data_IF_664550936339
#
_entry.id   IF_664550936339
#
_cell.length_a   1.000
_cell.length_b   1.000
_cell.length_c   1.000
_cell.angle_alpha   90.00
_cell.angle_beta   90.00
_cell.angle_gamma   90.00
#
_symmetry.space_group_name_H-M   'P 1'
#
loop_
_entity.id
_entity.type
_entity.pdbx_description
1 polymer ?
#
# COMPACT_ATOMS: atom_id res chain seq x y z
N UNK A 1 -5.72 0.07 -19.85
CA UNK A 1 -6.05 0.08 -18.56
C UNK A 1 -6.65 -1.41 -18.15
N UNK A 2 -6.62 -2.23 -17.15
CA UNK A 2 -7.37 -3.34 -17.19
C UNK A 2 -8.66 -3.14 -16.57
N UNK A 3 -9.51 -3.33 -16.97
CA UNK A 3 -11.40 -3.12 -16.23
C UNK A 3 -11.47 -3.60 -15.14
N UNK A 4 -11.07 -5.04 -14.85
CA UNK A 4 -11.04 -5.58 -13.93
C UNK A 4 -10.23 -4.75 -12.67
N UNK A 5 -9.48 -4.32 -12.74
CA UNK A 5 -8.76 -3.66 -11.52
C UNK A 5 -9.06 -2.10 -11.11
N UNK A 6 -9.72 -1.36 -12.21
CA UNK A 6 -10.89 -0.36 -12.16
C UNK A 6 -12.42 -1.12 -11.32
N UNK A 7 -12.92 -2.35 -11.33
CA UNK A 7 -13.70 -2.65 -10.99
C UNK A 7 -13.59 -2.70 -9.67
N UNK A 8 -12.26 -3.19 -9.24
CA UNK A 8 -11.95 -3.47 -7.88
C UNK A 8 -12.21 -2.51 -7.18
N UNK A 9 -11.27 -1.58 -7.29
CA UNK A 9 -11.47 0.16 -7.31
C UNK A 9 -12.52 0.66 -6.90
N UNK A 10 -13.58 0.35 -7.62
CA UNK A 10 -15.21 1.08 -7.81
C UNK A 10 -15.67 0.29 -6.58
N UNK A 11 -15.72 -1.45 -6.47
CA UNK A 11 -16.08 -2.15 -5.36
C UNK A 11 -16.02 -1.66 -4.09
N UNK A 12 -14.21 -1.07 -3.75
CA UNK A 12 -13.79 -0.77 -2.37
C UNK A 12 -14.59 0.45 -2.34
N UNK A 13 -14.71 1.27 -3.02
CA UNK A 13 -15.19 2.66 -2.69
C UNK A 13 -16.92 2.85 -1.93
N UNK A 14 -16.40 3.73 -1.01
CA UNK A 14 -18.26 4.03 -0.11
C UNK A 14 -17.71 5.56 -0.32
N UNK A 15 -19.12 6.26 0.24
CA UNK A 15 -19.26 7.77 0.38
C UNK A 15 -18.06 8.53 2.01
N UNK A 16 -17.37 7.55 2.86
CA UNK A 16 -16.36 7.65 3.92
C UNK A 16 -15.34 8.52 3.45
N UNK A 17 -14.88 9.15 4.06
CA UNK A 17 -13.75 9.95 3.93
C UNK A 17 -12.76 8.85 3.93
N UNK A 18 -12.15 9.01 5.23
CA UNK A 18 -10.99 8.33 5.68
C UNK A 18 -10.87 6.67 5.67
N UNK A 19 -11.92 6.08 6.26
CA UNK A 19 -12.02 4.54 6.63
C UNK A 19 -13.61 4.41 6.23
N UNK A 20 -13.13 2.99 6.06
CA UNK A 20 -14.97 2.26 5.50
C UNK A 20 -16.09 2.24 6.82
N UNK A 21 -17.64 2.39 7.03
CA UNK A 21 -17.84 1.63 7.75
C UNK A 21 -17.54 0.42 8.47
N UNK A 22 -17.59 0.02 9.80
CA UNK A 22 -16.93 -1.30 10.13
C UNK A 22 -15.19 -1.60 10.21
N UNK A 23 -14.50 -0.93 9.43
CA UNK A 23 -13.01 -1.27 9.67
C UNK A 23 -12.73 -1.68 10.86
N UNK A 24 -12.11 -3.14 10.90
CA UNK A 24 -11.38 -3.37 11.95
C UNK A 24 -10.23 -3.25 12.50
N UNK A 25 -10.19 -2.06 13.12
CA UNK A 25 -8.74 -1.64 14.02
C UNK A 25 -7.92 -2.41 14.96
N UNK A 26 -8.84 -3.72 14.87
CA UNK A 26 -7.57 -4.63 15.52
C UNK A 26 -7.68 -5.79 14.83
N UNK A 27 -8.41 -6.22 14.12
CA UNK A 27 -7.74 -7.71 13.10
C UNK A 27 -7.01 -6.98 12.11
N UNK A 28 -7.12 -6.12 11.05
CA UNK A 28 -6.59 -5.97 10.00
C UNK A 28 -4.62 -5.02 10.12
N UNK A 29 -4.46 -4.57 11.11
CA UNK A 29 -3.44 -4.68 11.73
C UNK A 29 -2.14 -5.78 12.18
N UNK A 30 -3.20 -6.63 12.69
CA UNK A 30 -2.28 -8.02 12.81
C UNK A 30 -2.68 -8.65 11.69
N UNK A 31 -3.36 -8.57 10.64
CA UNK A 31 -3.27 -9.21 9.59
C UNK A 31 -1.97 -8.66 8.11
N UNK A 32 -1.50 -7.44 8.47
CA UNK A 32 -0.61 -6.66 7.98
C UNK A 32 0.82 -6.94 8.35
N UNK A 33 0.76 -7.27 9.71
CA UNK A 33 2.32 -8.20 10.86
C UNK A 33 2.32 -9.47 10.28
N UNK A 34 1.38 -9.75 10.20
CA UNK A 34 1.77 -11.61 10.01
C UNK A 34 2.36 -11.75 8.45
N UNK A 35 2.37 -10.47 7.62
CA UNK A 35 2.86 -10.66 6.17
C UNK A 35 4.49 -10.87 6.62
N UNK A 36 4.90 -10.11 7.41
CA UNK A 36 6.35 -9.54 7.46
C UNK A 36 7.48 -10.77 7.25
N UNK A 37 7.05 -11.91 8.13
CA UNK A 37 8.24 -12.96 8.01
C UNK A 37 8.90 -13.61 6.83
N UNK A 38 7.41 -13.42 6.43
CA UNK A 38 7.51 -14.27 4.94
C UNK A 38 8.15 -13.34 3.55
N UNK A 39 7.70 -11.88 3.97
CA UNK A 39 8.13 -10.63 3.38
C UNK A 39 9.57 -10.92 3.48
N UNK A 40 10.27 -10.59 5.02
CA UNK A 40 11.62 -10.37 5.06
C UNK A 40 12.56 -12.12 3.77
N UNK A 41 11.95 -12.93 4.43
CA UNK A 41 12.29 -14.01 3.82
C UNK A 41 12.70 -13.93 2.14
N UNK A 42 11.39 -13.76 0.78
CA UNK A 42 11.01 -13.39 -0.23
C UNK A 42 12.39 -12.10 -0.64
N UNK A 43 12.24 -10.90 0.11
CA UNK A 43 12.86 -10.40 -0.19
C UNK A 43 14.20 -10.26 0.11
N UNK A 44 15.01 -10.87 1.30
CA UNK A 44 16.14 -10.78 1.64
C UNK A 44 16.68 -9.56 2.42
N UNK A 45 15.44 -8.85 2.51
CA UNK A 45 16.05 -7.15 3.84
C UNK A 45 14.60 -7.56 5.10
N UNK A 46 15.54 -6.42 6.42
CA UNK A 46 14.80 -6.36 7.60
C UNK A 46 13.60 -4.93 7.22
N UNK A 47 12.28 -5.90 7.73
CA UNK A 47 11.18 -4.53 6.70
C UNK A 47 11.21 -4.08 8.60
N UNK A 48 10.24 -3.18 8.18
CA UNK A 48 9.44 -2.37 9.65
C UNK A 48 7.98 -2.15 9.40
N UNK A 49 7.64 -2.28 10.14
CA UNK A 49 5.72 -1.83 10.10
C UNK A 49 5.49 -0.49 11.00
N UNK A 50 5.13 0.33 9.79
CA UNK A 50 4.36 1.39 10.87
C UNK A 50 2.37 0.78 10.76
N UNK A 51 2.11 0.83 11.74
CA UNK A 51 0.41 0.41 12.24
C UNK A 51 -0.64 1.24 12.69
N UNK A 52 0.42 2.20 13.24
CA UNK A 52 -0.12 3.45 13.76
C UNK A 52 -0.75 4.48 12.85
N UNK A 53 -0.59 4.53 11.63
CA UNK A 53 -1.04 5.51 10.50
C UNK A 53 -2.19 5.88 10.59
N UNK A 54 -2.31 7.38 10.90
CA UNK A 54 -3.37 8.28 11.08
C UNK A 54 -3.62 9.54 10.34
N UNK A 55 -4.68 9.95 10.22
CA UNK A 55 -5.28 11.25 8.73
C UNK A 55 -5.06 10.36 7.88
N UNK A 56 -4.83 9.59 7.39
CA UNK A 56 -4.64 8.65 6.28
C UNK A 56 -6.14 7.54 5.86
N UNK A 57 -5.90 7.79 4.46
CA UNK A 57 -7.13 6.52 3.76
C UNK A 57 -5.79 4.88 3.99
N UNK A 58 -4.92 5.07 4.06
CA UNK A 58 -4.21 4.16 4.50
C UNK A 58 -3.77 3.40 5.82
N UNK A 59 -3.68 2.16 6.72
CA UNK A 59 -3.64 2.23 7.96
C UNK A 59 -2.13 1.42 7.68
N UNK A 60 -1.83 1.28 7.73
CA UNK A 60 -0.45 0.40 7.62
C UNK A 60 0.42 0.41 6.56
N UNK A 61 1.71 0.42 6.89
CA UNK A 61 2.94 0.39 5.92
C UNK A 61 3.91 -0.92 6.12
N UNK A 62 4.25 -1.52 5.32
CA UNK A 62 5.68 -2.34 5.43
C UNK A 62 6.72 -2.06 4.81
N UNK A 63 8.07 -1.61 5.30
CA UNK A 63 8.93 -0.90 4.25
C UNK A 63 10.16 -1.42 4.66
N UNK A 64 11.21 -1.35 3.79
CA UNK A 64 12.74 -1.03 4.12
C UNK A 64 13.18 0.02 3.76
N UNK A 65 14.53 0.38 4.97
CA UNK A 65 15.03 1.95 4.87
C UNK A 65 16.54 1.58 5.19
N UNK A 66 17.44 1.95 4.56
CA UNK A 66 18.34 2.03 4.69
C UNK A 66 19.33 3.81 5.57
N UNK A 67 20.27 3.92 5.61
CA UNK A 67 21.51 4.92 5.64
C UNK A 67 22.07 5.09 4.62
N UNK A 68 21.60 6.35 4.09
CA UNK A 68 22.93 6.67 3.15
C UNK A 68 23.95 7.68 4.22
N UNK A 69 24.75 6.78 4.25
CA UNK A 69 25.95 7.74 4.89
C UNK A 69 27.07 8.54 4.77
N UNK A 70 26.97 8.79 3.40
CA UNK A 70 27.72 10.25 2.55
C UNK A 70 26.75 11.25 2.66
N UNK A 71 25.52 10.76 2.96
CA UNK A 71 24.30 11.71 2.86
C UNK A 71 24.01 12.19 4.11
N UNK A 72 24.23 11.59 5.09
CA UNK A 72 23.55 11.04 6.33
C UNK A 72 22.21 11.40 6.36
N UNK A 73 21.61 10.40 6.10
CA UNK A 73 20.04 10.41 5.39
C UNK A 73 19.72 9.01 5.41
N UNK A 74 18.51 8.70 5.72
CA UNK A 74 17.72 7.53 5.90
C UNK A 74 16.75 7.86 4.32
N UNK A 75 16.94 6.75 3.93
CA UNK A 75 16.01 6.42 2.46
C UNK A 75 15.36 5.04 2.63
N UNK A 76 13.69 5.14 1.88
CA UNK A 76 13.23 3.84 1.66
C UNK A 76 13.45 3.08 0.38
N UNK A 77 14.19 2.20 0.39
CA UNK A 77 14.25 1.18 -1.06
C UNK A 77 13.00 0.73 -1.19
N UNK A 78 11.99 -0.24 -0.54
CA UNK A 78 10.50 -0.63 -0.78
C UNK A 78 9.68 -0.75 0.79
N UNK A 79 8.24 -0.36 -0.01
CA UNK A 79 7.47 0.44 0.92
C UNK A 79 5.88 -0.02 0.44
N UNK A 80 5.65 -1.20 1.05
CA UNK A 80 4.17 -1.77 0.47
C UNK A 80 3.01 -1.08 1.61
N UNK A 81 1.92 -0.40 0.99
CA UNK A 81 0.93 0.21 1.83
C UNK A 81 -0.30 -0.63 1.64
N UNK A 82 -0.81 -0.72 2.86
CA UNK A 82 -2.48 -0.93 2.72
C UNK A 82 -3.35 -0.47 2.88
N UNK A 83 -4.26 -0.04 2.08
CA UNK A 83 -5.47 0.71 2.23
C UNK A 83 -6.54 0.15 3.15
N UNK A 84 -7.28 1.37 4.09
CA UNK A 84 -8.32 1.30 5.36
C UNK A 84 -9.55 0.21 4.43
N UNK A 85 -9.59 0.64 2.73
CA UNK A 85 -10.52 0.61 1.58
C UNK A 85 -9.95 -0.98 1.21
N UNK A 86 -10.97 -2.13 1.53
CA UNK A 86 -11.62 -3.61 0.30
C UNK A 86 -10.50 -4.11 0.38
N UNK A 87 -9.21 -4.33 1.64
CA UNK A 87 -7.99 -5.18 1.02
C UNK A 87 -7.67 -4.71 0.17
N UNK A 88 -7.40 -3.63 -0.53
CA UNK A 88 -6.44 -2.99 -1.46
C UNK A 88 -4.78 -2.85 -1.00
N UNK A 89 -3.95 -3.18 -1.60
CA UNK A 89 -2.47 -2.48 -1.42
C UNK A 89 -2.26 -2.17 -2.61
N UNK A 90 -0.60 -1.30 -2.12
CA UNK A 90 -0.12 -0.90 -3.68
C UNK A 90 1.89 -1.10 -3.32
N UNK A 91 2.35 -0.61 -3.94
CA UNK A 91 4.26 -0.81 -3.21
C UNK A 91 4.66 0.48 -4.53
N UNK A 92 5.62 0.79 -4.22
CA UNK A 92 6.65 1.22 -4.63
C UNK A 92 7.72 1.41 -4.29
N UNK A 93 8.80 1.47 -5.06
CA UNK A 93 10.58 1.47 -4.73
C UNK A 93 11.16 2.64 -5.10
N UNK A 94 12.55 2.88 -4.63
CA UNK A 94 12.98 3.45 -5.59
C UNK A 94 14.38 3.06 -5.91
N UNK A 95 14.32 3.28 -7.35
CA UNK A 95 15.60 2.44 -8.34
C UNK A 95 16.80 3.25 -8.51
N UNK A 96 16.56 4.64 -7.98
CA UNK A 96 18.00 5.08 -7.97
C UNK A 96 19.13 4.63 -6.49
N UNK A 97 18.69 3.92 -5.72
CA UNK A 97 19.28 3.41 -4.67
C UNK A 97 19.14 1.56 -4.55
N UNK A 98 19.52 1.16 -3.58
CA UNK A 98 19.97 -0.47 -3.34
C UNK A 98 18.11 -0.49 -2.89
N UNK A 99 17.51 -1.68 -4.10
CA UNK A 99 16.38 -2.25 -3.36
C UNK A 99 15.97 -3.43 -3.94
N UNK A 100 15.35 -4.89 -3.63
CA UNK A 100 15.31 -6.19 -3.98
C UNK A 100 15.17 -5.68 -5.94
N UNK A 101 15.64 -7.34 -6.08
CA UNK A 101 15.18 -7.50 -8.01
C UNK A 101 14.18 -7.42 -7.74
N UNK A 102 13.35 -7.17 -9.11
CA UNK A 102 11.64 -7.05 -9.44
C UNK A 102 11.58 -8.44 -9.20
N UNK A 103 12.21 -9.52 -9.70
CA UNK A 103 11.63 -10.71 -9.46
C UNK A 103 11.26 -10.97 -8.16
N UNK A 104 11.94 -10.44 -6.80
CA UNK A 104 11.78 -11.09 -5.98
C UNK A 104 10.49 -9.81 -4.93
N UNK A 105 10.20 -9.02 -5.98
CA UNK A 105 9.11 -8.22 -5.34
C UNK A 105 7.72 -8.44 -5.97
N UNK A 106 8.26 -9.09 -7.51
CA UNK A 106 6.67 -9.50 -7.83
C UNK A 106 6.53 -10.87 -6.76
N UNK A 107 7.57 -11.70 -6.64
CA UNK A 107 7.03 -13.21 -5.54
C UNK A 107 6.66 -12.52 -4.40
N UNK A 108 7.06 -11.62 -3.81
CA UNK A 108 6.22 -10.51 -2.88
C UNK A 108 4.54 -9.95 -2.47
N UNK A 109 4.45 -9.82 -3.78
CA UNK A 109 3.28 -9.09 -3.98
C UNK A 109 2.29 -10.26 -4.50
N UNK A 110 2.65 -11.52 -4.82
CA UNK A 110 1.57 -12.86 -5.29
C UNK A 110 1.57 -13.17 -3.83
N UNK A 111 2.80 -13.41 -3.01
CA UNK A 111 2.47 -14.07 -1.60
C UNK A 111 1.16 -13.16 -0.97
N UNK A 112 1.53 -11.73 -0.59
CA UNK A 112 0.47 -10.62 -0.01
C UNK A 112 -1.25 -11.05 -0.85
N UNK A 113 -1.28 -11.14 -2.16
CA UNK A 113 -2.33 -11.36 -2.95
C UNK A 113 -3.13 -12.87 -2.33
N UNK A 114 -1.98 -14.02 -2.19
CA UNK A 114 -2.46 -15.06 -1.38
C UNK A 114 -2.92 -14.85 0.12
N UNK A 115 -2.61 -13.98 0.84
CA UNK A 115 -3.11 -13.95 2.18
C UNK A 115 -4.63 -13.21 1.54
N UNK A 116 -5.15 -12.93 0.74
CA UNK A 116 -6.66 -12.08 0.50
C UNK A 116 -6.66 -10.54 0.33
N UNK A 117 -5.24 -10.08 0.34
CA UNK A 117 -5.27 -8.49 -0.31
C UNK A 117 -5.36 -8.50 -2.06
N UNK A 118 -5.69 -7.02 -1.88
CA UNK A 118 -5.81 -6.82 -3.62
C UNK A 118 -4.59 -5.95 -4.14
N UNK A 119 -3.88 -6.43 -4.69
CA UNK A 119 -2.92 -5.84 -5.28
C UNK A 119 -3.82 -4.56 -6.68
N UNK A 120 -3.22 -3.15 -6.31
CA UNK A 120 -3.51 -2.05 -7.37
C UNK A 120 -2.34 -1.94 -7.76
N UNK A 121 -1.72 -1.48 -9.11
CA UNK A 121 -0.57 -0.84 -10.06
C UNK A 121 -0.45 0.52 -9.75
N UNK A 122 0.92 1.54 -9.72
CA UNK A 122 0.81 2.85 -9.22
C UNK A 122 0.16 3.42 -10.61
N UNK A 123 0.03 2.53 -11.62
CA UNK A 123 0.09 2.94 -13.24
C UNK A 123 -2.19 3.77 -12.83
N UNK A 124 -2.51 2.14 -12.64
CA UNK A 124 -4.24 2.59 -12.09
C UNK A 124 -4.52 3.81 -11.22
N UNK A 125 -3.24 4.08 -10.06
CA UNK A 125 -3.77 5.11 -9.19
C UNK A 125 -3.72 6.21 -9.45
N UNK A 126 -2.77 6.23 -10.75
CA UNK A 126 -2.95 8.07 -10.65
C UNK A 126 -3.75 8.34 -12.08
N UNK A 127 -4.46 7.73 -12.21
CA UNK A 127 -5.66 8.40 -12.89
C UNK A 127 -6.58 9.12 -11.90
N UNK A 128 -7.89 10.06 -12.78
CA UNK A 128 -8.71 10.66 -11.84
C UNK A 128 -9.84 9.81 -10.68
N UNK A 129 -9.65 10.32 -9.29
CA UNK A 129 -10.90 9.59 -8.92
C UNK A 129 -12.09 10.38 -9.16
N UNK A 130 -13.35 9.59 -9.67
CA UNK A 130 -14.60 9.86 -9.75
C UNK A 130 -15.44 8.96 -8.60
N UNK A 131 -15.19 8.75 -8.26
CA UNK A 131 -16.18 7.91 -6.77
C UNK A 131 -17.52 8.63 -6.07
N UNK A 132 -17.26 8.13 -5.33
CA UNK A 132 -18.52 8.25 -4.23
C UNK A 132 -18.21 9.39 -3.39
N UNK A 133 -17.02 9.27 -3.26
CA UNK A 133 -16.42 10.63 -1.92
C UNK A 133 -16.58 12.28 -2.76
N UNK A 134 -17.41 12.61 -2.71
CA UNK A 134 -16.95 13.97 -3.58
C UNK A 134 -16.05 14.90 -3.74
N UNK A 135 -15.64 15.08 -2.15
CA UNK A 135 -14.66 15.78 -1.79
C UNK A 135 -13.30 15.68 -2.30
N UNK A 136 -12.95 14.44 -2.83
CA UNK A 136 -11.82 14.05 -3.49
C UNK A 136 -11.97 14.01 -5.04
N UNK A 137 -12.91 14.30 -5.77
CA UNK A 137 -12.78 14.36 -6.67
C UNK A 137 -11.82 15.33 -7.28
N UNK A 138 -11.22 14.97 -8.59
CA UNK A 138 -10.10 15.92 -9.38
C UNK A 138 -8.96 15.27 -8.30
N UNK A 139 -8.65 14.73 -7.49
CA UNK A 139 -7.64 13.99 -6.68
C UNK A 139 -7.36 12.89 -7.77
N UNK A 140 -6.41 12.23 -7.68
CA UNK A 140 -6.57 10.34 -7.99
C UNK A 140 -6.62 9.19 -7.09
N UNK A 141 -6.81 8.33 -7.92
CA UNK A 141 -6.99 6.96 -7.30
C UNK A 141 -6.18 7.04 -5.74
N UNK A 142 -4.81 6.85 -6.06
CA UNK A 142 -3.93 7.04 -4.70
C UNK A 142 -4.18 8.13 -4.11
N UNK A 143 -4.62 9.20 -4.38
CA UNK A 143 -5.18 10.39 -3.08
C UNK A 143 -6.24 9.34 -2.29
N UNK A 144 -7.39 8.47 -3.07
CA UNK A 144 -8.23 8.19 -2.15
C UNK A 144 -7.76 6.97 -1.31
N UNK A 145 -7.12 6.07 -1.85
CA UNK A 145 -6.56 4.99 -0.60
C UNK A 145 -5.11 5.29 0.08
N UNK A 146 -4.72 5.48 -0.66
CA UNK A 146 -2.79 5.59 -0.28
C UNK A 146 -2.57 6.67 0.34
N UNK A 147 -2.98 8.09 0.53
CA UNK A 147 -2.57 9.11 1.17
C UNK A 147 -2.95 9.58 2.57
N UNK A 148 -2.07 10.80 2.78
CA UNK A 148 -2.84 11.63 4.32
C UNK A 148 -3.76 12.30 3.49
N UNK A 149 -4.82 12.56 4.78
CA UNK A 149 -6.04 13.39 4.51
C UNK A 149 -5.66 15.00 4.61
#
# INVERSE_FOLDING_TARGET
>A
MNSSVLQKLKAADCDAYAFPPGFDWEAEPKRVKNLVWKLETILGVILKVDDQVQDASYFAEIYHRYLDREKNQWNTSICFKFSSFGGLFTHWSNSDIFRPDDEYIEEAVKYIESQGFIFVSGDVLEQIYDGLEERLHGYTWNARYFSYL
#
